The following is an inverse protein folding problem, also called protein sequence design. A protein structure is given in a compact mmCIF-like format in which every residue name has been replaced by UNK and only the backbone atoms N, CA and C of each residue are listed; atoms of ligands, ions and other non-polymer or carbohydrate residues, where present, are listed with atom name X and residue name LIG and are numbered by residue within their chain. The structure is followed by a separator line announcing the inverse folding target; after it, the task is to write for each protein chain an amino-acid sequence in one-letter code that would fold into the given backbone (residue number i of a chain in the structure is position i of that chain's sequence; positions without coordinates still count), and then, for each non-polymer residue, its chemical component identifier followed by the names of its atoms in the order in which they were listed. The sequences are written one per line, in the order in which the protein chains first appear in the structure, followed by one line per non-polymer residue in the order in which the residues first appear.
data_IF_211944007480
#
_entry.id   IF_211944007480
#
_cell.length_a   1.000
_cell.length_b   1.000
_cell.length_c   1.000
_cell.angle_alpha   90.00
_cell.angle_beta   90.00
_cell.angle_gamma   90.00
#
_symmetry.space_group_name_H-M   'P 1'
#
loop_
_entity.id
_entity.type
_entity.pdbx_description
1 polymer ?
#
# COMPACT_ATOMS: atom_id res chain seq x y z
N UNK A 1 -6.51 2.28 -5.09
CA UNK A 1 -6.99 2.50 -3.62
C UNK A 1 -5.46 2.04 -2.77
N UNK A 2 -4.82 0.98 -2.91
CA UNK A 2 -3.58 0.53 -1.52
C UNK A 2 -2.81 2.27 -1.39
N UNK A 3 -2.56 2.67 -2.70
CA UNK A 3 -1.36 4.19 -2.40
C UNK A 3 -2.32 4.91 -1.60
N UNK A 4 -3.54 5.28 -2.06
CA UNK A 4 -4.47 6.53 -0.99
C UNK A 4 -4.67 6.06 0.10
N UNK A 5 -4.97 4.47 0.92
CA UNK A 5 -5.10 4.22 1.55
C UNK A 5 -3.68 4.19 2.24
N UNK A 6 -2.66 4.17 1.81
CA UNK A 6 -1.35 4.16 3.15
C UNK A 6 -0.58 5.88 3.08
N UNK A 7 -1.23 6.43 1.97
CA UNK A 7 -1.20 8.06 2.08
C UNK A 7 -1.71 8.09 3.22
N UNK A 8 -2.81 8.09 3.17
CA UNK A 8 -4.16 8.79 4.47
C UNK A 8 -3.63 8.07 5.90
N UNK A 9 -3.14 6.60 5.76
CA UNK A 9 -2.21 5.91 7.07
C UNK A 9 -1.73 6.68 7.51
N UNK A 10 -0.22 7.56 6.62
CA UNK A 10 0.52 8.10 7.34
C UNK A 10 0.24 9.61 7.45
N UNK A 11 -0.43 10.66 6.75
CA UNK A 11 -1.06 11.74 7.00
C UNK A 11 -1.84 11.32 8.26
N UNK A 12 -2.66 10.46 8.91
CA UNK A 12 -2.96 10.05 10.21
C UNK A 12 -2.00 10.36 11.37
N UNK A 13 -1.20 9.42 11.17
CA UNK A 13 -0.34 9.20 12.03
C UNK A 13 0.77 10.40 12.22
N UNK A 14 0.72 11.55 11.16
CA UNK A 14 1.42 12.92 11.08
C UNK A 14 3.01 12.23 11.48
N UNK A 15 3.94 13.14 12.51
CA UNK A 15 4.93 13.71 12.46
C UNK A 15 5.22 12.47 13.97
N UNK A 16 5.84 10.64 13.98
CA UNK A 16 6.47 10.22 14.99
C UNK A 16 7.69 10.10 15.79
N UNK A 17 7.34 10.28 16.62
CA UNK A 17 8.58 10.03 17.83
C UNK A 17 9.35 9.16 17.99
N UNK A 18 8.62 7.69 17.08
CA UNK A 18 9.41 6.54 17.16
C UNK A 18 8.85 6.26 15.64
N UNK A 19 9.64 4.93 15.36
CA UNK A 19 9.71 4.42 14.24
C UNK A 19 7.90 3.76 14.10
N UNK A 20 7.29 3.74 12.78
CA UNK A 20 6.13 3.42 12.44
C UNK A 20 6.24 2.15 11.26
N UNK A 21 5.83 1.06 11.68
CA UNK A 21 6.03 -0.10 10.92
C UNK A 21 4.25 0.06 10.33
N UNK A 22 4.46 0.28 8.44
CA UNK A 22 3.11 -0.34 7.73
C UNK A 22 3.59 -1.87 6.87
N UNK A 23 2.56 -2.67 7.22
CA UNK A 23 2.07 -3.78 7.08
C UNK A 23 0.97 -3.49 5.86
N UNK A 24 1.72 -4.78 4.88
CA UNK A 24 0.45 -4.54 3.43
C UNK A 24 0.71 -5.86 2.79
N UNK A 25 -0.30 -6.51 2.18
CA UNK A 25 -0.19 -7.20 1.34
C UNK A 25 0.31 -6.34 -0.46
N UNK A 26 0.30 -5.29 -0.22
CA UNK A 26 0.51 -4.66 -1.73
C UNK A 26 2.50 -4.82 -1.88
N UNK A 27 2.54 -5.64 -2.44
CA UNK A 27 4.39 -6.05 -3.27
C UNK A 27 4.41 -4.76 -3.80
N UNK A 28 3.42 -4.22 -4.61
CA UNK A 28 3.38 -2.82 -5.83
C UNK A 28 4.01 -1.59 -4.57
N UNK A 29 3.18 -1.12 -3.36
CA UNK A 29 3.16 -0.14 -2.74
C UNK A 29 4.74 0.03 -2.13
N UNK A 30 5.01 -1.04 -1.71
CA UNK A 30 6.35 -1.51 -1.07
C UNK A 30 7.43 -1.45 -1.73
N UNK A 31 7.51 -2.34 -2.88
CA UNK A 31 8.58 -1.43 -4.16
C UNK A 31 8.70 -0.65 -5.12
N UNK A 32 7.57 0.10 -4.97
CA UNK A 32 7.73 1.52 -5.34
C UNK A 32 8.16 2.61 -4.55
N UNK A 33 7.82 2.26 -3.23
CA UNK A 33 8.30 2.92 -2.04
C UNK A 33 9.50 3.07 -2.04
N UNK A 34 10.47 2.04 -1.74
CA UNK A 34 11.52 1.64 -1.58
C UNK A 34 12.64 1.64 -2.90
N UNK A 35 12.18 1.09 -3.84
CA UNK A 35 12.82 0.64 -5.48
C UNK A 35 12.39 1.82 -6.29
N UNK A 36 11.47 1.79 -6.71
CA UNK A 36 11.16 2.65 -8.11
C UNK A 36 10.79 3.78 -7.96
N UNK A 37 10.60 4.51 -6.69
CA UNK A 37 10.43 6.41 -6.94
C UNK A 37 12.26 6.70 -6.71
N UNK A 38 12.79 6.02 -6.09
CA UNK A 38 14.31 6.86 -7.09
C UNK A 38 14.72 6.67 -8.17
N UNK A 39 14.81 5.32 -8.84
CA UNK A 39 15.20 5.48 -10.65
C UNK A 39 14.02 6.45 -11.06
N UNK A 40 12.50 6.54 -10.97
CA UNK A 40 11.83 7.32 -11.76
C UNK A 40 12.40 8.91 -11.44
N UNK A 41 12.38 9.77 -9.72
CA UNK A 41 12.93 10.55 -9.75
C UNK A 41 13.98 11.09 -10.49
N UNK A 42 15.53 10.41 -10.68
CA UNK A 42 16.51 10.39 -11.39
C UNK A 42 16.15 10.45 -13.19
N UNK A 43 15.14 9.73 -13.28
CA UNK A 43 14.55 10.23 -14.80
C UNK A 43 13.74 11.17 -15.17
N UNK A 44 13.13 11.72 -14.18
CA UNK A 44 12.31 13.55 -14.57
C UNK A 44 10.76 12.04 -14.50
N UNK A 45 10.42 11.06 -13.75
CA UNK A 45 9.33 10.50 -13.76
C UNK A 45 9.17 9.97 -14.93
N UNK A 46 9.83 9.16 -15.64
CA UNK A 46 9.70 8.66 -16.96
C UNK A 46 10.28 7.30 -16.65
N UNK A 47 9.07 5.92 -17.39
CA UNK A 47 9.62 4.85 -17.35
C UNK A 47 10.63 3.91 -17.58
N UNK A 48 11.43 3.61 -18.02
CA UNK A 48 12.62 2.23 -18.59
C UNK A 48 12.07 2.69 -20.26
N UNK A 49 10.40 2.65 -20.62
CA UNK A 49 10.47 2.47 -21.61
C UNK A 49 10.39 4.15 -22.51
N UNK A 50 10.66 5.22 -21.70
CA UNK A 50 10.32 6.63 -21.47
C UNK A 50 9.07 7.07 -21.68
N UNK A 51 8.07 6.79 -21.43
CA UNK A 51 6.49 6.57 -20.72
C UNK A 51 6.54 7.31 -19.57
N UNK A 52 5.79 7.93 -19.38
CA UNK A 52 5.45 9.16 -18.02
C UNK A 52 5.00 7.58 -17.11
N UNK A 53 5.08 7.96 -16.00
CA UNK A 53 5.08 6.71 -14.94
C UNK A 53 3.62 7.33 -14.13
N UNK A 54 2.78 5.91 -14.10
CA UNK A 54 1.61 6.27 -13.68
C UNK A 54 1.14 6.76 -11.95
N UNK A 55 0.46 7.43 -11.52
CA UNK A 55 0.21 7.60 -10.38
C UNK A 55 1.21 8.43 -9.49
N UNK A 56 1.99 8.97 -10.81
CA UNK A 56 3.21 9.75 -10.38
C UNK A 56 2.76 11.24 -9.14
N UNK A 57 1.60 11.39 -9.12
CA UNK A 57 1.06 12.82 -8.03
C UNK A 57 0.98 12.05 -6.95
N UNK A 58 0.06 10.74 -6.93
CA UNK A 58 0.34 9.81 -5.61
C UNK A 58 1.55 9.18 -5.15
N UNK A 59 2.73 8.57 -6.12
CA UNK A 59 4.11 8.14 -5.46
C UNK A 59 4.67 9.57 -4.78
N UNK A 60 4.46 10.96 -5.16
CA UNK A 60 5.07 12.33 -4.74
C UNK A 60 4.12 12.56 -3.89
N UNK A 61 3.03 12.46 -3.10
CA UNK A 61 2.44 12.31 -2.10
C UNK A 61 3.20 11.28 -1.06
N UNK A 62 2.61 9.98 -1.64
CA UNK A 62 2.86 9.31 -0.42
C UNK A 62 4.87 9.33 0.14
N UNK A 63 5.61 9.61 -0.93
CA UNK A 63 7.01 10.02 -0.37
C UNK A 63 7.19 11.48 0.61
N UNK A 64 5.96 11.73 0.42
CA UNK A 64 6.17 13.19 1.00
C UNK A 64 5.38 12.99 2.64
N UNK A 65 4.80 11.91 2.36
CA UNK A 65 3.75 11.49 3.62
C UNK A 65 5.17 10.60 4.54
N UNK A 66 5.56 9.94 3.64
CA UNK A 66 6.46 9.02 4.76
C UNK A 66 7.42 9.96 5.22
N UNK A 67 8.25 10.83 3.94
CA UNK A 67 9.15 11.70 4.83
C UNK A 67 9.24 12.60 5.99
N UNK A 68 7.13 13.41 6.39
CA UNK A 68 6.80 13.63 7.51
C UNK A 68 6.66 12.57 8.63
N UNK A 69 6.39 11.47 8.38
CA UNK A 69 6.30 10.28 9.85
C UNK A 69 7.42 10.02 10.28
N UNK A 70 8.70 9.91 9.52
CA UNK A 70 9.41 9.79 10.26
C UNK A 70 10.58 8.50 9.94
N UNK A 71 10.91 7.74 10.75
CA UNK A 71 11.57 6.66 10.27
C UNK A 71 10.05 5.40 10.00
N UNK A 72 9.56 4.97 8.92
CA UNK A 72 9.11 3.94 8.59
C UNK A 72 9.59 2.83 8.02
N UNK A 73 9.16 1.99 8.52
CA UNK A 73 9.37 0.50 8.46
C UNK A 73 8.26 -0.28 7.74
N UNK A 74 8.33 -0.62 6.57
CA UNK A 74 7.77 -0.98 5.59
C UNK A 74 7.80 -2.66 5.32
N UNK A 75 6.78 -3.49 5.89
CA UNK A 75 6.26 -5.05 6.12
C UNK A 75 5.46 -5.60 5.23
N UNK A 76 5.77 -6.51 4.39
CA UNK A 76 4.74 -7.33 3.67
C UNK A 76 4.16 -8.45 4.45
N UNK A 77 2.98 -8.70 4.41
CA UNK A 77 1.98 -9.60 4.76
C UNK A 77 1.18 -9.85 3.64
N UNK A 78 0.85 -11.42 3.99
CA UNK A 78 0.20 -12.19 2.67
C UNK A 78 -1.60 -11.70 3.07
N UNK A 79 -1.65 -11.47 1.63
CA UNK A 79 -3.55 -11.15 1.67
C UNK A 79 -3.98 -12.09 1.77
N UNK A 80 -5.07 -12.57 2.36
CA UNK A 80 -6.15 -13.79 2.69
C UNK A 80 -5.47 -15.13 3.19
N UNK A 81 -4.50 -14.58 4.35
CA UNK A 81 -3.98 -15.84 5.02
C UNK A 81 -4.33 -15.88 6.35
N UNK A 82 -4.95 -15.51 6.98
CA UNK A 82 -5.93 -15.13 8.35
C UNK A 82 -4.99 -13.91 9.26
N UNK A 83 -3.96 -13.05 8.67
CA UNK A 83 -3.49 -12.12 9.37
C UNK A 83 -4.69 -11.20 9.78
N UNK A 84 -4.49 -11.15 11.13
CA UNK A 84 -6.01 -10.34 11.75
C UNK A 84 -6.26 -8.74 11.13
N UNK A 85 -5.54 -8.40 10.79
CA UNK A 85 -5.32 -6.69 11.18
C UNK A 85 -5.13 -6.45 9.44
N UNK A 86 -4.64 -7.44 8.28
CA UNK A 86 -4.85 -6.84 7.04
C UNK A 86 -6.29 -7.39 6.31
N UNK A 87 -6.83 -9.11 7.31
CA UNK A 87 -8.20 -9.13 7.02
C UNK A 87 -9.07 -8.03 7.44
N UNK A 88 -9.02 -7.18 8.54
CA UNK A 88 -9.62 -6.60 8.58
C UNK A 88 -9.37 -5.11 7.73
N UNK A 89 -8.74 -4.74 7.18
CA UNK A 89 -8.13 -3.61 6.46
C UNK A 89 -9.06 -4.10 5.12
N UNK A 90 -8.85 -5.52 4.91
CA UNK A 90 -9.70 -5.96 3.37
C UNK A 90 -11.12 -5.71 3.60
N UNK A 91 -11.64 -6.22 4.75
CA UNK A 91 -13.08 -6.18 4.92
C UNK A 91 -14.05 -4.27 4.96
N UNK A 92 -12.96 -3.98 5.89
CA UNK A 92 -13.09 -2.30 5.61
C UNK A 92 -13.37 -1.77 4.24
N UNK A 93 -12.30 -2.11 3.40
CA UNK A 93 -12.52 -1.40 2.17
C UNK A 93 -13.01 -1.98 1.01
N UNK A 94 -13.65 -3.79 1.53
CA UNK A 94 -14.53 -4.27 0.56
C UNK A 94 -16.13 -3.23 0.60
N UNK A 95 -16.06 -3.42 2.47
CA UNK A 95 -17.42 -2.81 2.70
C UNK A 95 -17.58 -1.45 2.08
N UNK A 96 -16.78 -0.27 2.08
CA UNK A 96 -16.69 1.01 1.68
C UNK A 96 -17.06 0.48 0.29
N UNK A 97 -16.40 -0.28 -0.41
CA UNK A 97 -16.77 -0.12 -1.67
C UNK A 97 -17.95 -0.60 -2.68
N UNK A 98 -18.66 -1.47 -1.57
CA UNK A 98 -19.99 -2.07 -1.56
C UNK A 98 -20.98 -1.36 -1.11
N UNK A 99 -20.45 -0.18 -1.22
CA UNK A 99 -21.52 1.40 -0.61
C UNK A 99 -21.96 0.81 1.17
N UNK A 100 -21.28 -0.18 1.80
CA UNK A 100 -21.67 -0.51 2.99
C UNK A 100 -21.27 0.09 4.05
N UNK A 101 -21.38 0.72 5.60
CA UNK A 101 -20.63 0.97 6.56
C UNK A 101 -20.44 0.29 7.14
N UNK A 102 -18.84 -0.34 7.28
CA UNK A 102 -18.17 -1.41 8.25
C UNK A 102 -18.79 -0.48 9.78
N UNK A 103 -18.45 -0.78 10.67
CA UNK A 103 -18.33 -0.47 12.05
C UNK A 103 -16.87 -0.10 12.39
N UNK A 104 -16.80 1.19 12.64
CA UNK A 104 -14.83 1.35 12.78
C UNK A 104 -14.80 1.38 14.65
N UNK A 105 -13.81 0.88 14.32
CA UNK A 105 -13.32 1.32 16.11
C UNK A 105 -12.56 3.09 16.40
N UNK A 106 -12.69 3.11 17.54
CA UNK A 106 -11.56 4.48 17.69
C UNK A 106 -11.96 4.50 19.26
N UNK A 107 -10.84 3.88 19.66
CA UNK A 107 -10.26 4.28 21.05
C UNK A 107 -9.36 3.20 21.78
N UNK A 108 -8.65 2.98 22.62
CA UNK A 108 -7.27 2.44 23.29
C UNK A 108 -6.88 1.31 22.52
N UNK A 109 -6.10 0.93 22.22
CA UNK A 109 -5.85 -0.81 21.66
C UNK A 109 -5.92 -1.96 22.42
N UNK A 110 -6.03 -1.72 23.75
CA UNK A 110 -6.29 -2.38 24.75
C UNK A 110 -7.88 -2.86 24.51
N UNK A 111 -8.65 -2.54 24.34
CA UNK A 111 -10.31 -2.42 24.03
C UNK A 111 -10.56 -2.78 22.50
N UNK A 112 -9.69 -3.20 21.40
CA UNK A 112 -9.83 -3.44 20.43
C UNK A 112 -9.69 -4.74 20.28
N UNK A 113 -11.09 -5.37 19.32
CA UNK A 113 -11.13 -7.11 19.71
C UNK A 113 -10.74 -7.91 18.66
N UNK A 114 -10.24 -7.19 17.36
CA UNK A 114 -9.14 -7.85 16.81
C UNK A 114 -7.95 -7.24 17.01
N UNK A 115 -6.63 -8.46 16.54
CA UNK A 115 -5.69 -8.78 17.42
C UNK A 115 -5.05 -8.33 16.19
N UNK A 116 -4.67 -7.11 16.08
CA UNK A 116 -3.78 -6.25 14.54
C UNK A 116 -2.53 -6.36 15.26
N UNK A 117 -2.22 -7.02 16.08
CA UNK A 117 -0.26 -7.35 16.55
C UNK A 117 0.03 -8.53 16.19
N UNK A 118 -0.86 -9.86 15.76
CA UNK A 118 -0.71 -10.87 15.54
C UNK A 118 -0.30 -10.72 13.82
N UNK A 119 1.27 -10.26 13.86
CA UNK A 119 1.70 -10.66 12.55
C UNK A 119 2.74 -11.56 12.44
N UNK A 120 2.92 -12.21 11.19
CA UNK A 120 3.90 -13.21 10.83
C UNK A 120 5.56 -12.71 11.39
N UNK A 121 6.16 -13.78 11.56
CA UNK A 121 8.02 -13.51 11.93
C UNK A 121 8.19 -12.89 10.57
N UNK A 122 7.95 -13.56 9.43
CA UNK A 122 8.52 -13.13 8.07
C UNK A 122 7.80 -12.17 7.39
N UNK A 123 8.22 -10.59 7.25
CA UNK A 123 7.81 -9.97 6.68
C UNK A 123 8.60 -9.83 5.40
N UNK A 124 8.66 -10.42 4.89
CA UNK A 124 9.52 -9.80 3.87
C UNK A 124 8.97 -10.17 2.81
N UNK A 125 8.99 -9.02 1.85
CA UNK A 125 8.69 -8.91 0.15
C UNK A 125 8.98 -10.33 -0.44
N UNK A 126 7.82 -11.19 -1.31
CA UNK A 126 8.35 -12.35 -2.08
C UNK A 126 9.19 -11.63 -3.10
N UNK A 127 10.11 -12.58 -3.83
CA UNK A 127 11.09 -12.53 -4.63
C UNK A 127 10.02 -12.35 -6.01
N UNK A 128 10.37 -11.45 -7.37
CA UNK A 128 9.63 -11.26 -8.33
C UNK A 128 9.94 -12.53 -9.21
N UNK A 129 8.86 -13.07 -9.64
CA UNK A 129 8.32 -14.43 -10.29
C UNK A 129 9.91 -14.42 -11.78
N UNK A 130 10.21 -15.32 -12.20
CA UNK A 130 11.28 -15.15 -13.36
C UNK A 130 10.19 -14.78 -14.63
N UNK A 131 10.64 -13.95 -15.14
CA UNK A 131 10.08 -13.45 -16.67
C UNK A 131 9.76 -14.40 -17.46
N UNK A 132 8.64 -15.59 -17.79
CA UNK A 132 8.66 -16.86 -18.64
C UNK A 132 7.46 -17.88 -18.08
N UNK A 133 7.00 -17.80 -16.55
CA UNK A 133 5.61 -17.98 -15.93
C UNK A 133 4.04 -17.87 -16.91
N UNK A 134 3.61 -18.86 -16.68
CA UNK A 134 2.31 -18.53 -17.60
C UNK A 134 1.46 -17.56 -16.96
N UNK A 135 1.30 -16.25 -17.40
CA UNK A 135 0.72 -15.45 -16.92
C UNK A 135 -0.54 -15.26 -16.24
N UNK A 136 -1.31 -15.84 -15.20
CA UNK A 136 -2.84 -15.61 -14.98
C UNK A 136 -3.73 -14.36 -15.46
N UNK A 137 -4.94 -14.19 -15.89
CA UNK A 137 -5.46 -13.41 -16.37
C UNK A 137 -4.88 -12.30 -15.65
N UNK A 138 -5.08 -10.76 -16.12
CA UNK A 138 -4.27 -10.04 -14.94
C UNK A 138 -4.95 -9.05 -14.12
N UNK A 139 -4.69 -9.09 -13.30
CA UNK A 139 -5.53 -8.50 -12.24
C UNK A 139 -5.47 -6.93 -12.75
N UNK A 140 -6.60 -6.33 -12.61
CA UNK A 140 -6.44 -4.93 -13.04
C UNK A 140 -6.40 -3.95 -11.68
N UNK A 141 -4.87 -3.08 -11.99
CA UNK A 141 -5.27 -2.29 -10.35
C UNK A 141 -5.77 -0.92 -11.06
N UNK A 142 -6.42 -0.67 -9.89
CA UNK A 142 -7.30 0.59 -9.87
C UNK A 142 -6.80 1.71 -8.86
N UNK A 143 -6.53 2.59 -9.17
CA UNK A 143 -6.51 4.00 -8.30
C UNK A 143 -7.37 4.89 -8.83
N UNK A 144 -7.24 6.21 -8.11
CA UNK A 144 -7.88 7.38 -8.34
C UNK A 144 -7.21 8.16 -8.43
N UNK A 145 -7.02 8.94 -10.15
CA UNK A 145 -5.68 9.80 -10.70
C UNK A 145 -6.69 10.90 -10.70
N UNK A 146 -6.07 12.20 -9.99
CA UNK A 146 -7.22 13.70 -10.03
C UNK A 146 -8.61 13.52 -9.99
N UNK A 147 -9.12 12.51 -8.77
CA UNK A 147 -9.96 12.54 -8.40
C UNK A 147 -10.86 11.32 -9.35
N UNK A 148 -10.56 11.09 -10.49
CA UNK A 148 -11.08 9.92 -11.83
C UNK A 148 -10.57 8.97 -11.16
N UNK A 149 -11.95 7.19 -11.27
CA UNK A 149 -11.16 5.82 -11.03
C UNK A 149 -10.42 5.79 -12.32
N UNK A 150 -9.15 5.06 -12.12
CA UNK A 150 -8.39 4.49 -13.51
C UNK A 150 -8.37 3.19 -13.41
N UNK A 151 -7.79 2.29 -14.63
CA UNK A 151 -7.66 1.04 -14.38
C UNK A 151 -6.62 0.67 -14.93
N UNK A 152 -5.86 0.26 -14.51
CA UNK A 152 -4.12 0.06 -14.96
C UNK A 152 -4.18 -1.40 -15.69
N UNK A 153 -4.02 -1.80 -17.22
CA UNK A 153 -3.90 -2.84 -17.32
C UNK A 153 -2.85 -3.73 -16.50
N UNK A 154 -1.33 -2.94 -16.58
CA UNK A 154 -0.23 -3.68 -15.34
C UNK A 154 0.38 -3.05 -14.65
N UNK A 155 0.95 -3.11 -13.62
CA UNK A 155 2.17 -2.51 -12.71
C UNK A 155 3.52 -2.77 -13.49
#
# INVERSE_FOLDING_TARGET
MELTATIEALRHVGAAAGPVAVHTDSAYVIRGIREWIHGWRRRGWRTTAGEEVSNRDLWETLASAERRTGKVEWHYVRGHQGIPGNERADEIADAFAAGREPTLYQGPLIRYEVAVLDIPDDTRVPARAPAGGRRSAVHSYLSVVDGRPARHATW
#
